data_IF_450762451644
#
_entry.id   IF_450762451644
#
_cell.length_a   1.000
_cell.length_b   1.000
_cell.length_c   1.000
_cell.angle_alpha   90.00
_cell.angle_beta   90.00
_cell.angle_gamma   90.00
#
_symmetry.space_group_name_H-M   'P 1'
#
loop_
_entity.id
_entity.type
_entity.pdbx_description
1 polymer ?
#
# COMPACT_ATOMS: atom_id res chain seq x y z
N UNK A 1 2.30 19.67 -14.71
CA UNK A 1 1.17 18.05 -14.41
C UNK A 1 1.35 16.88 -14.94
N UNK A 2 1.73 16.67 -16.06
CA UNK A 2 2.15 15.12 -16.69
C UNK A 2 2.90 14.62 -15.79
N UNK A 3 4.30 15.13 -15.19
CA UNK A 3 5.38 14.79 -14.59
C UNK A 3 4.89 13.62 -13.48
N UNK A 4 4.20 14.45 -12.49
CA UNK A 4 3.86 14.11 -11.24
C UNK A 4 2.72 12.84 -11.31
N UNK A 5 1.99 12.81 -12.41
CA UNK A 5 0.82 11.80 -12.30
C UNK A 5 1.64 10.50 -12.78
N UNK A 6 2.83 10.51 -13.53
CA UNK A 6 3.44 9.18 -13.96
C UNK A 6 3.91 8.52 -12.91
N UNK A 7 4.49 9.55 -12.01
CA UNK A 7 5.58 9.20 -10.50
C UNK A 7 4.22 8.45 -9.85
N UNK A 8 3.39 9.03 -9.60
CA UNK A 8 1.82 8.29 -8.80
C UNK A 8 1.37 7.18 -9.04
N UNK A 9 1.31 7.10 -10.97
CA UNK A 9 1.12 5.97 -11.25
C UNK A 9 2.29 4.83 -10.88
N UNK A 10 3.60 5.19 -10.96
CA UNK A 10 4.42 4.69 -10.85
C UNK A 10 4.47 3.89 -9.10
N UNK A 11 4.05 4.60 -8.37
CA UNK A 11 4.22 4.27 -6.90
C UNK A 11 2.80 3.24 -6.42
N UNK A 12 1.40 3.33 -7.05
CA UNK A 12 0.55 2.49 -7.38
C UNK A 12 0.49 1.32 -7.74
N UNK A 13 1.19 1.16 -8.91
CA UNK A 13 1.85 0.01 -9.41
C UNK A 13 2.34 -0.75 -8.42
N UNK A 14 3.77 -0.22 -8.21
CA UNK A 14 4.20 -1.13 -7.24
C UNK A 14 3.18 -1.09 -5.96
N UNK A 15 2.86 -0.60 -5.04
CA UNK A 15 1.86 -0.90 -4.17
C UNK A 15 0.86 -2.56 -4.16
N UNK A 16 0.84 -2.64 -5.86
CA UNK A 16 -0.55 -3.36 -6.24
C UNK A 16 0.34 -4.78 -6.53
N UNK A 17 1.91 -4.58 -6.97
CA UNK A 17 2.52 -6.13 -6.79
C UNK A 17 2.78 -6.55 -5.76
N UNK A 18 2.54 -6.33 -4.83
CA UNK A 18 2.88 -6.76 -3.58
C UNK A 18 1.82 -7.86 -2.78
N UNK A 19 0.53 -7.24 -3.39
CA UNK A 19 -0.35 -8.47 -3.10
C UNK A 19 -0.53 -10.06 -3.41
N UNK A 20 -0.53 -10.70 -2.39
CA UNK A 20 -0.54 -12.26 -2.07
C UNK A 20 -1.46 -13.01 -3.26
N UNK A 21 -1.14 -13.42 -3.94
CA UNK A 21 -2.24 -14.66 -5.23
C UNK A 21 -2.15 -15.59 -3.96
N UNK A 22 -3.40 -15.80 -3.35
CA UNK A 22 -3.94 -17.26 -2.73
C UNK A 22 -5.13 -17.58 -2.80
N UNK A 23 -5.65 -18.96 -3.64
CA UNK A 23 -6.74 -19.61 -3.67
C UNK A 23 -6.65 -20.10 -2.00
N UNK A 24 -7.94 -19.53 -1.28
CA UNK A 24 -8.24 -20.08 0.24
C UNK A 24 -9.67 -20.70 0.04
N UNK A 25 -9.79 -21.44 0.64
CA UNK A 25 -11.48 -22.10 1.45
C UNK A 25 -11.82 -20.93 2.19
N UNK A 26 -13.38 -20.72 2.11
CA UNK A 26 -13.99 -19.82 3.20
C UNK A 26 -13.94 -20.66 4.71
N UNK A 27 -13.69 -20.59 5.45
CA UNK A 27 -14.03 -21.27 6.98
C UNK A 27 -14.83 -19.88 7.58
N UNK A 28 -16.21 -20.21 7.96
CA UNK A 28 -17.25 -18.83 8.19
C UNK A 28 -17.34 -18.91 9.50
N UNK A 29 -16.73 -17.58 10.17
CA UNK A 29 -17.13 -17.12 11.86
C UNK A 29 -16.87 -15.54 11.99
N UNK A 30 -16.62 -14.90 10.84
CA UNK A 30 -15.95 -13.52 11.01
C UNK A 30 -17.00 -12.42 10.94
N UNK A 31 -16.25 -11.64 11.56
CA UNK A 31 -17.13 -9.70 12.15
C UNK A 31 -17.03 -9.79 10.72
N UNK A 32 -18.57 -9.59 10.27
CA UNK A 32 -17.93 -8.66 8.57
C UNK A 32 -17.48 -7.67 8.49
N UNK A 33 -16.33 -7.29 7.36
CA UNK A 33 -15.47 -6.45 7.26
C UNK A 33 -16.30 -5.29 6.96
N UNK A 34 -16.15 -3.68 7.68
CA UNK A 34 -16.63 -2.68 6.86
C UNK A 34 -15.52 -1.94 6.55
N UNK A 35 -15.20 -1.33 5.45
CA UNK A 35 -14.59 -0.62 4.54
C UNK A 35 -14.37 0.80 5.20
N UNK A 36 -13.09 1.48 5.20
CA UNK A 36 -12.97 2.64 5.92
C UNK A 36 -13.67 4.21 4.96
N UNK A 37 -13.19 4.74 5.87
CA UNK A 37 -14.10 6.20 5.08
C UNK A 37 -13.29 7.37 4.86
N UNK A 38 -13.33 8.25 3.77
CA UNK A 38 -12.23 9.58 3.85
C UNK A 38 -13.81 10.72 4.43
N UNK A 39 -13.69 11.15 5.53
CA UNK A 39 -14.08 12.94 5.44
C UNK A 39 -13.05 13.70 5.77
N UNK A 40 -13.10 15.03 4.43
CA UNK A 40 -12.27 16.16 4.24
C UNK A 40 -11.00 15.42 4.50
N UNK A 41 -9.98 15.84 5.29
CA UNK A 41 -8.61 15.35 4.95
C UNK A 41 -8.29 14.52 6.49
N UNK A 42 -9.56 13.18 6.92
CA UNK A 42 -9.26 11.96 7.70
C UNK A 42 -9.83 11.31 7.16
N UNK A 43 -9.34 9.95 6.99
CA UNK A 43 -9.42 8.80 6.85
C UNK A 43 -9.65 7.84 7.97
N UNK A 44 -10.31 7.21 8.08
CA UNK A 44 -10.86 5.89 9.39
C UNK A 44 -11.70 4.77 8.84
N UNK A 45 -10.66 3.91 9.57
CA UNK A 45 -10.93 2.58 9.74
C UNK A 45 -11.36 1.72 11.09
N UNK A 46 -12.77 1.83 11.40
CA UNK A 46 -13.25 1.13 12.30
C UNK A 46 -12.98 -0.53 12.73
N UNK A 47 -12.85 -1.14 11.54
CA UNK A 47 -13.03 -2.45 11.71
C UNK A 47 -10.91 -2.96 11.87
N UNK A 48 -9.90 -2.17 11.53
CA UNK A 48 -8.77 -1.92 11.74
C UNK A 48 -8.26 -1.21 13.24
N UNK A 49 -9.01 -0.04 14.07
CA UNK A 49 -8.73 0.28 14.68
C UNK A 49 -8.02 1.47 14.72
N UNK A 50 -7.80 2.22 13.46
CA UNK A 50 -7.04 3.21 13.21
C UNK A 50 -7.94 4.36 12.20
N UNK A 51 -6.96 5.95 12.49
CA UNK A 51 -7.34 6.91 12.09
C UNK A 51 -5.97 7.19 11.41
N UNK A 52 -6.25 8.73 10.51
CA UNK A 52 -4.98 9.66 9.71
C UNK A 52 -5.81 10.57 9.32
N UNK A 53 -5.37 11.97 9.88
CA UNK A 53 -5.77 13.29 9.64
C UNK A 53 -4.31 13.52 8.84
N UNK A 54 -4.48 13.88 7.51
CA UNK A 54 -3.36 14.79 6.96
C UNK A 54 -3.46 16.59 6.01
N UNK A 55 -2.79 17.02 6.71
CA UNK A 55 -2.80 18.33 6.84
C UNK A 55 -2.89 18.96 5.29
N UNK A 56 -3.77 19.60 4.44
CA UNK A 56 -3.45 20.11 3.25
C UNK A 56 -2.60 20.93 3.17
N UNK A 57 -2.64 21.86 4.35
CA UNK A 57 -1.80 22.95 4.43
C UNK A 57 -0.07 22.35 4.16
N UNK A 58 0.46 21.17 4.60
CA UNK A 58 1.14 20.34 4.46
C UNK A 58 1.61 19.86 2.75
N UNK A 59 0.45 20.42 2.35
CA UNK A 59 0.84 20.27 0.68
C UNK A 59 0.09 18.76 0.24
N UNK A 60 -0.60 17.69 1.63
CA UNK A 60 -0.97 16.69 0.95
C UNK A 60 -2.64 16.79 0.65
N UNK A 61 -2.78 15.46 -0.50
CA UNK A 61 -3.97 15.85 -1.08
C UNK A 61 -4.18 14.02 -0.96
N UNK A 62 -5.96 13.96 -0.71
CA UNK A 62 -6.54 12.46 -0.83
C UNK A 62 -7.16 12.35 -2.72
N UNK A 63 -6.84 11.58 -2.44
CA UNK A 63 -7.53 10.92 -4.02
C UNK A 63 -8.73 10.40 -4.05
N UNK A 64 -9.69 11.51 -4.75
CA UNK A 64 -11.22 10.51 -4.87
C UNK A 64 -11.53 9.21 -5.52
N UNK A 65 -12.45 8.90 -5.75
CA UNK A 65 -12.64 6.88 -6.39
C UNK A 65 -12.35 7.54 -7.76
N UNK A 66 -12.63 8.49 -8.44
CA UNK A 66 -12.30 8.70 -9.99
C UNK A 66 -10.93 8.62 -10.00
N UNK A 67 -10.22 9.62 -9.34
CA UNK A 67 -8.91 9.43 -9.55
C UNK A 67 -7.79 8.66 -9.49
N UNK A 68 -8.31 7.98 -8.71
CA UNK A 68 -7.84 6.36 -8.10
C UNK A 68 -7.73 5.31 -9.49
N UNK A 69 -8.95 5.29 -9.86
CA UNK A 69 -9.46 4.49 -11.26
C UNK A 69 -8.61 4.80 -12.10
N UNK A 70 -8.63 6.51 -12.25
CA UNK A 70 -7.68 7.38 -13.26
C UNK A 70 -5.95 6.48 -13.05
N UNK A 71 -5.47 6.47 -11.88
CA UNK A 71 -4.44 6.25 -11.66
C UNK A 71 -3.73 5.17 -11.80
N UNK A 72 -4.69 4.20 -11.90
CA UNK A 72 -5.14 2.66 -11.61
C UNK A 72 -4.82 2.20 -13.39
N UNK A 73 -5.94 2.52 -14.15
CA UNK A 73 -5.57 2.94 -16.08
C UNK A 73 -4.24 3.65 -16.16
N UNK A 74 -3.85 4.49 -15.75
CA UNK A 74 -2.07 5.05 -16.41
C UNK A 74 -1.38 3.73 -15.55
N UNK A 75 -1.09 3.42 -14.50
CA UNK A 75 -0.41 2.30 -14.11
C UNK A 75 -0.18 0.91 -14.95
N UNK A 76 -1.26 0.77 -15.56
CA UNK A 76 -1.22 -0.25 -16.26
C UNK A 76 -0.44 -0.03 -17.72
N UNK A 77 -0.63 1.16 -18.24
CA UNK A 77 0.12 1.44 -19.22
C UNK A 77 1.73 1.80 -18.86
N UNK A 78 1.97 2.18 -17.54
CA UNK A 78 3.48 2.32 -17.10
C UNK A 78 4.32 0.81 -17.28
N UNK A 79 3.67 0.05 -17.00
CA UNK A 79 4.12 -1.42 -16.59
C UNK A 79 4.01 -2.05 -17.76
N UNK A 80 3.92 -1.43 -19.05
CA UNK A 80 3.89 -2.57 -20.27
C UNK A 80 3.26 -3.29 -20.78
N UNK A 81 1.83 -3.23 -19.96
CA UNK A 81 0.88 -3.78 -20.56
C UNK A 81 0.97 -5.48 -20.42
N UNK A 82 1.77 -6.31 -19.77
CA UNK A 82 2.10 -7.28 -19.61
C UNK A 82 0.34 -8.05 -19.19
N UNK A 83 -0.49 -9.02 -19.81
CA UNK A 83 -1.39 -9.12 -19.61
C UNK A 83 -1.72 -9.31 -17.93
N UNK A 84 -1.05 -10.62 -17.26
CA UNK A 84 -0.66 -10.17 -15.72
C UNK A 84 -1.04 -9.47 -14.97
N UNK A 85 -0.23 -8.30 -15.20
CA UNK A 85 0.33 -6.81 -14.49
C UNK A 85 -1.48 -6.15 -14.86
N UNK A 86 -1.85 -5.90 -15.84
CA UNK A 86 -3.13 -5.34 -15.79
C UNK A 86 -4.44 -6.04 -15.13
N UNK A 87 -4.25 -7.60 -15.09
CA UNK A 87 -5.81 -7.98 -14.64
C UNK A 87 -5.55 -8.27 -12.89
N UNK A 88 -4.12 -7.86 -12.84
CA UNK A 88 -3.34 -7.88 -11.06
C UNK A 88 -4.16 -6.24 -11.07
N UNK A 89 -4.22 -5.71 -11.41
CA UNK A 89 -4.05 -4.18 -10.81
C UNK A 89 -5.93 -4.06 -11.31
N UNK A 90 -6.55 -4.92 -12.10
CA UNK A 90 -7.98 -4.50 -12.01
C UNK A 90 -8.95 -5.35 -11.01
N UNK A 91 -8.67 -6.17 -10.54
CA UNK A 91 -8.71 -7.22 -9.80
C UNK A 91 -8.30 -6.18 -8.18
N UNK A 92 -7.74 -6.00 -7.88
CA UNK A 92 -7.10 -4.85 -6.47
C UNK A 92 -7.62 -3.41 -6.77
N UNK A 93 -8.27 -2.58 -7.92
CA UNK A 93 -8.55 -1.54 -7.87
C UNK A 93 -9.95 -1.54 -6.62
N UNK A 94 -10.47 -2.51 -6.00
CA UNK A 94 -11.83 -2.24 -5.29
C UNK A 94 -10.88 -2.56 -3.45
N UNK A 95 -9.71 -3.10 -3.82
CA UNK A 95 -8.98 -3.32 -2.31
C UNK A 95 -8.31 -1.94 -1.82
N UNK A 96 -8.40 -1.12 -2.46
CA UNK A 96 -7.45 0.24 -2.04
C UNK A 96 -8.56 1.12 -1.64
N UNK A 97 -8.44 1.56 -0.33
CA UNK A 97 -9.61 1.95 0.17
C UNK A 97 -9.13 3.75 0.46
N UNK A 98 -7.69 3.98 0.17
CA UNK A 98 -7.34 5.21 0.72
C UNK A 98 -5.92 5.65 -0.36
N UNK A 99 -5.89 6.66 -1.11
CA UNK A 99 -4.35 7.13 -1.38
C UNK A 99 -4.45 7.85 -1.41
N UNK A 100 -3.52 8.93 -0.35
CA UNK A 100 -3.13 10.85 -0.51
C UNK A 100 -1.43 10.52 -1.02
N UNK A 101 -1.47 11.80 -2.01
CA UNK A 101 -0.13 11.97 -2.17
C UNK A 101 0.47 13.60 -1.62
N UNK A 102 1.64 13.81 -1.29
CA UNK A 102 2.27 15.08 -1.25
C UNK A 102 2.67 15.96 -2.25
N UNK A 103 2.95 17.39 -2.15
CA UNK A 103 3.13 17.80 -3.03
C UNK A 103 4.71 17.32 -3.60
N UNK A 104 5.38 16.74 -2.65
CA UNK A 104 7.23 16.20 -3.01
C UNK A 104 7.21 14.92 -3.68
N UNK A 105 5.75 14.24 -3.91
CA UNK A 105 6.09 12.80 -4.39
C UNK A 105 6.00 11.48 -2.85
N UNK A 106 5.78 12.41 -1.71
CA UNK A 106 5.56 11.19 -0.96
C UNK A 106 4.10 10.99 -1.24
N UNK A 107 3.70 9.36 -0.90
CA UNK A 107 2.56 9.17 -0.68
C UNK A 107 2.30 7.93 0.56
N UNK A 108 0.94 8.19 0.74
CA UNK A 108 0.18 6.94 1.73
C UNK A 108 -0.81 6.10 1.24
N UNK A 109 -0.98 4.94 1.41
CA UNK A 109 -2.13 4.49 1.12
C UNK A 109 -2.38 3.10 2.09
N UNK A 110 -3.73 2.51 1.93
CA UNK A 110 -4.17 2.04 2.56
C UNK A 110 -5.15 0.76 1.39
N UNK A 111 -4.60 -0.24 1.55
CA UNK A 111 -5.34 -1.30 1.15
C UNK A 111 -5.50 -2.80 1.86
N UNK A 112 -6.73 -3.53 1.26
CA UNK A 112 -7.17 -4.35 2.42
C UNK A 112 -7.31 -5.51 1.58
N UNK A 113 -6.56 -6.54 2.00
CA UNK A 113 -6.11 -8.04 1.57
C UNK A 113 -7.07 -8.68 2.14
N UNK A 114 -8.65 -9.29 1.62
CA UNK A 114 -9.65 -10.00 1.76
C UNK A 114 -9.52 -11.45 2.00
N UNK A 115 -8.35 -12.02 0.71
CA UNK A 115 -8.09 -13.42 0.75
C UNK A 115 -7.12 -14.11 1.70
N UNK A 116 -6.85 -13.29 2.36
CA UNK A 116 -5.19 -14.35 2.45
C UNK A 116 -5.16 -13.89 4.40
N UNK A 117 -5.94 -13.05 4.73
CA UNK A 117 -6.01 -12.93 6.50
C UNK A 117 -6.03 -14.09 7.34
N UNK A 118 -7.24 -14.85 6.81
CA UNK A 118 -7.70 -16.33 7.21
C UNK A 118 -6.88 -17.31 7.88
N UNK A 119 -5.29 -17.38 7.00
CA UNK A 119 -4.71 -18.50 6.33
C UNK A 119 -3.48 -18.13 7.26
N UNK A 120 -3.02 -17.09 7.81
CA UNK A 120 -1.51 -16.61 7.73
C UNK A 120 -1.56 -15.34 9.64
N UNK A 121 -1.26 -15.73 10.31
CA UNK A 121 -0.80 -14.78 11.35
C UNK A 121 0.07 -13.89 10.20
N UNK A 122 -0.18 -12.17 10.98
CA UNK A 122 1.30 -11.59 10.78
C UNK A 122 1.93 -11.47 10.37
N UNK A 123 2.94 -12.13 10.91
CA UNK A 123 4.35 -12.54 10.99
C UNK A 123 4.19 -13.46 9.65
N UNK A 124 3.90 -14.54 9.08
CA UNK A 124 3.71 -15.44 8.05
C UNK A 124 3.50 -14.62 6.99
N UNK A 125 2.42 -13.84 6.95
CA UNK A 125 1.51 -12.88 6.25
C UNK A 125 3.04 -12.17 5.27
N UNK A 126 4.02 -11.46 6.37
CA UNK A 126 4.28 -10.31 5.93
C UNK A 126 6.04 -11.81 5.32
N UNK A 127 6.16 -12.60 5.63
CA UNK A 127 7.26 -13.50 5.17
C UNK A 127 7.26 -14.24 3.90
N UNK A 128 5.55 -14.25 3.69
CA UNK A 128 4.72 -14.97 2.46
C UNK A 128 5.04 -13.93 1.35
N UNK A 129 4.71 -12.44 1.65
CA UNK A 129 5.03 -11.52 0.58
C UNK A 129 6.22 -10.91 0.56
N UNK A 130 7.12 -11.57 1.16
CA UNK A 130 8.42 -11.38 0.72
C UNK A 130 9.58 -12.16 -0.18
N UNK A 131 8.64 -13.24 0.11
CA UNK A 131 9.32 -14.56 -0.81
C UNK A 131 9.89 -14.32 -2.34
N UNK A 132 9.07 -13.46 -3.11
CA UNK A 132 9.20 -13.03 -4.21
C UNK A 132 9.00 -11.81 -4.72
N UNK A 133 9.05 -11.01 -3.39
CA UNK A 133 8.62 -9.63 -3.47
C UNK A 133 9.67 -9.04 -4.45
N UNK A 134 10.78 -8.81 -4.15
CA UNK A 134 12.37 -8.58 -5.20
C UNK A 134 12.40 -8.80 -6.60
N UNK A 135 11.86 -10.19 -6.44
CA UNK A 135 12.13 -10.51 -7.83
C UNK A 135 10.74 -10.03 -9.00
N UNK A 136 9.32 -10.09 -8.35
CA UNK A 136 8.74 -9.14 -9.16
C UNK A 136 8.64 -7.42 -9.01
N UNK A 137 9.47 -6.59 -8.13
CA UNK A 137 9.79 -5.63 -8.61
C UNK A 137 10.97 -5.24 -9.75
N UNK A 138 11.56 -6.31 -9.65
CA UNK A 138 12.40 -6.62 -10.46
C UNK A 138 12.14 -6.77 -11.71
N UNK A 139 11.54 -7.28 -11.94
CA UNK A 139 10.75 -8.13 -13.28
C UNK A 139 9.63 -6.56 -13.71
N UNK A 140 9.01 -5.44 -12.77
CA UNK A 140 8.94 -4.64 -13.00
C UNK A 140 9.48 -3.25 -13.47
N UNK A 141 10.56 -3.64 -14.19
CA UNK A 141 11.82 -2.74 -14.30
C UNK A 141 12.35 -1.84 -13.13
N UNK A 142 12.07 -2.27 -11.55
CA UNK A 142 12.97 -1.54 -10.60
C UNK A 142 14.27 -1.45 -10.77
N UNK A 143 15.44 -1.09 -10.66
CA UNK A 143 16.54 -1.50 -10.23
C UNK A 143 17.10 -1.27 -8.86
N UNK A 144 18.14 -1.92 -8.00
CA UNK A 144 18.83 -1.14 -6.74
C UNK A 144 17.86 -1.98 -5.54
N UNK A 145 16.64 -2.93 -6.14
CA UNK A 145 16.12 -3.71 -4.85
C UNK A 145 16.45 -4.48 -4.47
N UNK A 146 16.23 -3.78 -2.79
CA UNK A 146 16.45 -4.49 -1.57
C UNK A 146 15.09 -4.39 -0.67
N UNK A 147 14.59 -5.63 -0.12
CA UNK A 147 13.54 -5.93 0.73
C UNK A 147 14.40 -6.30 1.76
N UNK A 148 13.57 -5.72 3.09
CA UNK A 148 13.78 -5.92 4.64
C UNK A 148 12.31 -6.78 5.30
N UNK A 149 12.03 -7.46 6.05
CA UNK A 149 11.31 -7.53 7.05
C UNK A 149 11.49 -6.98 8.34
N UNK A 150 10.28 -6.12 9.17
CA UNK A 150 10.96 -5.19 9.85
C UNK A 150 9.50 -5.54 10.99
N UNK A 151 9.83 -4.58 12.43
CA UNK A 151 8.59 -4.37 13.15
C UNK A 151 8.90 -2.76 13.23
N UNK A 152 7.47 -2.61 13.55
CA UNK A 152 7.24 -0.89 13.68
C UNK A 152 5.79 -0.83 14.30
N UNK A 153 6.15 0.51 15.06
CA UNK A 153 4.96 0.73 16.07
C UNK A 153 3.84 1.85 14.93
N UNK A 154 2.99 1.39 15.04
CA UNK A 154 1.90 1.51 14.07
C UNK A 154 0.78 1.50 14.90
N UNK A 155 0.08 2.53 15.16
CA UNK A 155 -1.40 3.61 15.69
C UNK A 155 -1.13 2.87 17.11
N UNK A 156 0.00 2.90 17.28
CA UNK A 156 0.26 2.59 19.40
C UNK A 156 0.63 1.40 19.56
N UNK A 157 0.84 0.25 18.57
CA UNK A 157 0.92 -1.19 18.41
C UNK A 157 2.07 -1.69 18.09
N UNK A 158 2.82 -2.65 17.90
CA UNK A 158 4.20 -3.47 16.98
C UNK A 158 3.28 -3.99 16.09
N UNK A 159 3.77 -3.89 15.13
CA UNK A 159 3.15 -4.79 13.86
C UNK A 159 4.87 -5.12 13.00
N UNK A 160 4.16 -6.24 12.09
CA UNK A 160 4.96 -6.87 11.12
C UNK A 160 4.95 -5.47 9.94
N UNK A 161 5.84 -5.95 9.35
CA UNK A 161 6.09 -5.13 7.84
C UNK A 161 7.43 -5.36 7.13
N UNK A 162 7.31 -4.49 5.84
CA UNK A 162 8.83 -4.60 5.20
C UNK A 162 9.71 -3.10 4.61
N UNK A 163 10.30 -3.13 5.11
CA UNK A 163 11.17 -1.72 3.92
C UNK A 163 11.62 -2.61 2.99
N UNK A 164 11.29 -1.57 1.73
CA UNK A 164 11.84 -1.71 0.07
C UNK A 164 12.48 -0.40 0.17
N UNK A 165 13.65 -0.57 -0.54
CA UNK A 165 14.49 0.04 -1.19
C UNK A 165 14.72 -0.14 -2.75
N UNK A 166 14.66 0.75 -3.88
CA UNK A 166 14.48 0.90 -5.06
C UNK A 166 15.05 1.92 -5.73
N UNK A 167 15.45 2.15 -7.19
CA UNK A 167 15.51 2.66 -8.16
C UNK A 167 14.63 2.51 -9.01
N UNK A 168 13.80 3.61 -9.26
CA UNK A 168 12.81 4.14 -10.43
C UNK A 168 13.07 4.63 -11.31
N UNK A 169 13.55 4.70 -12.70
CA UNK A 169 13.91 5.74 -13.22
C UNK A 169 15.26 6.88 -12.88
N UNK A 170 16.17 6.29 -12.16
CA UNK A 170 16.99 6.89 -11.49
C UNK A 170 16.86 7.80 -10.36
N UNK A 171 15.98 7.23 -9.87
CA UNK A 171 15.20 7.99 -8.65
C UNK A 171 15.23 7.26 -7.49
N UNK A 172 16.11 7.35 -6.56
CA UNK A 172 15.83 6.15 -5.02
C UNK A 172 14.41 6.37 -4.62
N UNK A 173 13.78 5.57 -4.15
CA UNK A 173 12.69 5.36 -3.24
C UNK A 173 12.79 4.82 -1.99
N UNK A 174 12.82 4.98 -0.78
CA UNK A 174 12.13 4.04 0.27
C UNK A 174 10.59 4.00 0.53
N UNK A 175 10.22 2.84 0.92
CA UNK A 175 8.85 2.62 1.01
C UNK A 175 8.57 1.73 2.16
N UNK A 176 7.91 1.56 3.03
CA UNK A 176 7.89 1.02 4.15
C UNK A 176 6.45 0.52 4.05
N UNK A 177 5.99 -0.74 4.37
CA UNK A 177 4.32 -1.40 4.33
C UNK A 177 4.15 -1.92 6.01
N UNK A 178 3.58 -1.36 6.50
CA UNK A 178 3.00 -2.35 7.63
C UNK A 178 1.46 -3.06 7.70
N UNK A 179 1.61 -4.38 7.95
CA UNK A 179 0.48 -5.36 8.04
C UNK A 179 -0.41 -5.17 9.53
N UNK A 180 -1.40 -5.00 9.27
CA UNK A 180 -2.51 -4.63 10.49
C UNK A 180 -3.45 -6.06 10.42
N UNK A 181 -3.17 -7.03 11.23
CA UNK A 181 -4.39 -8.22 10.91
C UNK A 181 -5.42 -8.15 11.88
N UNK A 182 -6.76 -8.05 11.26
CA UNK A 182 -7.54 -8.37 12.45
C UNK A 182 -8.65 -9.52 11.93
N UNK A 183 -9.13 -10.48 12.09
CA UNK A 183 -10.00 -11.62 11.71
C UNK A 183 -9.23 -12.28 10.59
N UNK A 184 -10.28 -12.14 9.53
CA UNK A 184 -9.65 -12.59 8.18
C UNK A 184 -8.80 -11.91 7.20
N UNK A 185 -9.04 -10.17 7.56
CA UNK A 185 -8.69 -9.09 6.74
C UNK A 185 -7.03 -8.62 7.44
N UNK A 186 -6.30 -8.47 6.07
CA UNK A 186 -5.19 -7.80 6.97
C UNK A 186 -5.11 -6.57 5.81
N UNK A 187 -4.96 -4.99 6.84
CA UNK A 187 -4.36 -3.85 5.73
C UNK A 187 -3.18 -3.78 5.73
N UNK A 188 -3.06 -3.55 4.94
CA UNK A 188 -2.00 -3.13 4.17
C UNK A 188 -1.57 -1.80 3.93
N UNK A 189 -1.05 -0.73 5.14
CA UNK A 189 -0.93 0.27 5.60
C UNK A 189 0.63 0.65 4.70
N UNK A 190 1.14 1.47 3.80
CA UNK A 190 2.21 1.94 3.18
C UNK A 190 2.39 3.28 2.41
N UNK A 191 3.76 3.94 3.05
CA UNK A 191 4.47 5.31 3.02
C UNK A 191 5.23 5.02 1.73
N UNK A 192 5.44 5.76 1.08
CA UNK A 192 6.40 6.27 0.19
C UNK A 192 7.02 7.29 0.27
N UNK A 193 8.48 7.21 0.70
CA UNK A 193 9.22 9.02 0.86
C UNK A 193 10.34 8.89 -0.24
N UNK A 194 10.82 9.79 -0.72
CA UNK A 194 12.09 10.85 -1.47
C UNK A 194 12.85 10.08 -0.31
N UNK A 195 14.28 10.98 -0.63
CA UNK A 195 15.55 10.74 -0.44
C UNK A 195 15.70 11.47 0.97
N UNK A 196 14.84 12.93 1.37
CA UNK A 196 15.42 13.25 2.59
C UNK A 196 14.48 12.86 3.86
N UNK A 197 13.43 11.79 3.75
CA UNK A 197 12.59 11.89 5.02
C UNK A 197 12.30 10.03 4.99
N UNK A 198 12.31 9.10 6.63
CA UNK A 198 12.00 8.20 6.06
C UNK A 198 10.75 7.64 6.51
N UNK A 199 10.06 6.59 5.00
CA UNK A 199 8.95 6.17 4.64
C UNK A 199 8.44 5.80 5.96
N UNK A 200 9.51 5.61 6.71
CA UNK A 200 8.40 4.66 8.31
C UNK A 200 7.90 6.08 9.21
N UNK A 201 8.49 7.41 9.41
CA UNK A 201 8.34 8.32 9.90
C UNK A 201 6.99 8.93 9.45
N UNK A 202 6.97 8.49 8.18
CA UNK A 202 5.53 8.84 7.25
C UNK A 202 3.98 8.12 8.14
N UNK A 203 4.14 6.68 8.46
CA UNK A 203 3.48 5.83 9.14
C UNK A 203 3.58 6.60 10.30
N UNK A 204 3.96 7.38 11.04
CA UNK A 204 3.85 8.12 12.67
C UNK A 204 2.71 8.96 12.47
N UNK A 205 2.00 9.35 11.56
CA UNK A 205 1.31 10.04 11.55
C UNK A 205 -0.17 9.54 11.86
N UNK A 206 -0.47 8.02 11.92
CA UNK A 206 -1.68 7.33 12.51
C UNK A 206 -1.40 6.93 13.97
N UNK A 207 -2.91 7.09 14.02
CA UNK A 207 -2.97 7.06 15.60
C UNK A 207 -4.55 5.84 16.05
N UNK A 208 -4.25 5.30 16.95
CA UNK A 208 -5.22 4.32 17.25
C UNK A 208 -6.80 5.06 17.27
N UNK A 209 -7.89 4.08 16.98
CA UNK A 209 -9.21 5.33 17.49
C UNK A 209 -9.40 5.16 19.20
#
# INVERSE_FOLDING_TARGET
>A
MRKNANFAALILSLLMLLSLTACGNKDTNTVPYTPGTTVGTTYTNEYFGFTVTLDESSGWTFYTSEQLAQLIGQSSEVLDNSETVTESLERRKNDIEMFAIRSDNASISVLVDTANGAKYDESTYVDTALTNLAQKLTNAGQTNVSTKKTTLTFAGEEHYGIIINTEVQGVSMEQTMVCVKVGDYVAIVTAVSGLDESSADLLAVFKSL
#
